data_IF_126175590945
#
_entry.id   IF_126175590945
#
_cell.length_a   1.000
_cell.length_b   1.000
_cell.length_c   1.000
_cell.angle_alpha   90.00
_cell.angle_beta   90.00
_cell.angle_gamma   90.00
#
_symmetry.space_group_name_H-M   'P 1'
#
loop_
_entity.id
_entity.type
_entity.pdbx_description
1 polymer ?
#
# COMPACT_ATOMS: atom_id res chain seq x y z
N UNK A 1 -8.81 -2.93 -34.49
CA UNK A 1 -7.88 -3.57 -33.38
C UNK A 1 -6.52 -3.01 -33.39
N UNK A 2 -6.82 -1.57 -33.57
CA UNK A 2 -5.17 -0.78 -33.56
C UNK A 2 -5.59 0.47 -33.42
N UNK A 3 -6.40 1.07 -32.44
CA UNK A 3 -7.36 1.98 -31.96
C UNK A 3 -7.03 2.25 -30.64
N UNK A 4 -6.91 1.60 -29.63
CA UNK A 4 -7.08 1.65 -28.40
C UNK A 4 -5.75 2.13 -28.02
N UNK A 5 -4.56 1.87 -28.53
CA UNK A 5 -3.27 2.21 -27.48
C UNK A 5 -2.62 3.27 -27.99
N UNK A 6 -3.45 4.48 -28.45
CA UNK A 6 -2.80 5.96 -28.95
C UNK A 6 -3.46 6.53 -27.68
N UNK A 7 -4.10 6.12 -26.95
CA UNK A 7 -4.80 7.52 -25.99
C UNK A 7 -3.93 7.13 -24.73
N UNK A 8 -3.04 6.19 -24.48
CA UNK A 8 -2.48 5.73 -23.44
C UNK A 8 -1.19 6.55 -23.20
N UNK A 9 -0.62 6.94 -24.27
CA UNK A 9 1.11 7.74 -24.89
C UNK A 9 0.92 9.25 -24.48
N UNK A 10 -0.51 9.49 -24.62
CA UNK A 10 -0.86 11.24 -24.35
C UNK A 10 -1.34 11.82 -22.70
N UNK A 11 -0.92 11.10 -21.91
CA UNK A 11 -0.48 11.03 -20.38
C UNK A 11 0.94 11.39 -20.37
N UNK A 12 1.36 11.59 -21.27
CA UNK A 12 2.81 11.66 -20.71
C UNK A 12 3.40 13.66 -21.33
N UNK A 13 2.91 13.90 -20.23
CA UNK A 13 3.59 15.43 -19.81
C UNK A 13 2.63 15.98 -18.74
N UNK A 14 2.08 15.96 -17.57
CA UNK A 14 1.86 16.49 -16.34
C UNK A 14 3.47 16.89 -16.11
N UNK A 15 3.79 18.48 -16.21
CA UNK A 15 4.90 18.82 -15.73
C UNK A 15 4.97 18.49 -14.39
N UNK A 16 6.23 18.42 -13.93
CA UNK A 16 6.56 16.79 -13.09
C UNK A 16 6.66 18.07 -12.18
N UNK A 17 5.59 17.82 -11.43
CA UNK A 17 5.71 19.24 -10.07
C UNK A 17 6.94 18.62 -9.36
N UNK A 18 7.54 19.62 -8.29
CA UNK A 18 8.48 19.35 -7.59
C UNK A 18 8.13 18.26 -6.35
N UNK A 19 8.30 17.49 -6.41
CA UNK A 19 7.14 16.56 -6.06
C UNK A 19 7.54 15.79 -4.79
N UNK A 20 6.45 16.46 -3.90
CA UNK A 20 6.92 15.76 -2.53
C UNK A 20 6.95 14.03 -2.83
N UNK A 21 8.10 13.16 -2.18
CA UNK A 21 7.94 12.08 -1.96
C UNK A 21 7.25 11.82 -0.85
N UNK A 22 6.54 10.51 -0.33
CA UNK A 22 6.08 9.91 0.71
C UNK A 22 6.63 8.57 0.95
N UNK A 23 7.79 8.30 0.35
CA UNK A 23 8.67 6.98 0.71
C UNK A 23 8.85 7.17 1.90
N UNK A 24 9.15 8.36 3.17
CA UNK A 24 9.97 8.15 4.20
C UNK A 24 8.36 8.19 5.25
N UNK A 25 7.65 8.17 4.65
CA UNK A 25 6.15 8.28 5.08
C UNK A 25 6.10 7.11 5.51
N UNK A 26 5.75 6.18 4.07
CA UNK A 26 5.54 4.74 3.76
C UNK A 26 6.15 3.84 4.83
N UNK A 27 7.90 4.22 5.17
CA UNK A 27 8.49 3.83 5.79
C UNK A 27 8.41 3.76 7.74
N UNK A 28 7.79 4.32 7.77
CA UNK A 28 7.44 4.73 9.15
C UNK A 28 6.19 4.49 9.44
N UNK A 29 5.39 4.78 8.63
CA UNK A 29 3.91 3.71 8.99
C UNK A 29 4.45 2.41 9.01
N UNK A 30 5.14 1.65 7.74
CA UNK A 30 5.02 0.03 7.79
C UNK A 30 5.54 -0.60 9.20
N UNK A 31 6.74 0.56 9.84
CA UNK A 31 7.76 0.15 11.02
C UNK A 31 7.01 0.21 12.08
N UNK A 32 5.96 1.60 12.32
CA UNK A 32 5.26 2.16 13.68
C UNK A 32 4.29 1.06 13.99
N UNK A 33 3.66 0.22 12.71
CA UNK A 33 2.26 -0.88 13.27
C UNK A 33 2.78 -2.23 12.72
N UNK A 34 2.85 -3.22 13.44
CA UNK A 34 2.99 -4.57 13.33
C UNK A 34 2.12 -4.82 12.01
N UNK A 35 0.85 -4.49 11.59
CA UNK A 35 0.29 -4.49 10.61
C UNK A 35 -0.14 -3.40 9.63
N UNK A 36 0.39 -2.79 8.67
CA UNK A 36 0.12 -1.73 8.06
C UNK A 36 -0.01 -2.15 6.69
N UNK A 37 -1.63 -1.82 6.45
CA UNK A 37 -2.06 -1.53 5.15
C UNK A 37 -3.00 -0.63 4.53
N UNK A 38 -2.36 -0.27 2.75
CA UNK A 38 -3.26 1.08 2.50
C UNK A 38 -3.95 -0.10 1.74
N UNK A 39 -5.46 0.80 1.54
CA UNK A 39 -7.28 -0.20 1.02
C UNK A 39 -7.76 1.16 0.57
N UNK A 40 -8.26 0.55 -0.23
CA UNK A 40 -9.39 1.65 -1.26
C UNK A 40 -10.90 1.31 -1.06
N UNK A 41 -11.58 2.34 -0.86
CA UNK A 41 -12.80 2.44 -0.93
C UNK A 41 -13.54 1.19 -1.91
N UNK A 42 -14.92 0.63 -1.42
CA UNK A 42 -15.60 -0.38 -2.46
C UNK A 42 -14.56 -1.22 -3.12
N UNK A 43 -13.46 -1.79 -2.31
CA UNK A 43 -12.24 -2.63 -2.79
C UNK A 43 -12.99 -4.15 -2.51
N UNK A 44 -13.49 -4.79 -3.07
CA UNK A 44 -13.48 -6.44 -2.76
C UNK A 44 -12.53 -7.38 -2.08
N UNK A 45 -10.91 -7.17 -2.92
CA UNK A 45 -10.09 -7.84 -2.44
C UNK A 45 -9.01 -7.08 -0.93
N UNK A 46 -9.91 -5.98 -1.22
CA UNK A 46 -9.56 -5.19 0.08
C UNK A 46 -10.02 -5.35 1.62
N UNK A 47 -11.43 -5.92 1.34
CA UNK A 47 -12.04 -6.37 2.35
C UNK A 47 -12.12 -7.51 2.58
N UNK A 48 -12.05 -8.50 1.53
CA UNK A 48 -11.12 -9.96 1.85
C UNK A 48 -10.23 -9.84 2.62
N UNK A 49 -8.85 -8.61 2.52
CA UNK A 49 -7.60 -8.72 3.33
C UNK A 49 -8.30 -8.28 4.84
N UNK A 50 -8.69 -7.29 4.95
CA UNK A 50 -9.28 -7.08 6.08
C UNK A 50 -9.74 -8.28 7.17
N UNK A 51 -10.64 -9.01 6.91
CA UNK A 51 -11.52 -10.03 7.24
C UNK A 51 -10.46 -10.87 7.54
N UNK A 52 -9.92 -11.40 6.65
CA UNK A 52 -8.37 -12.57 6.68
C UNK A 52 -7.66 -12.04 7.84
N UNK A 53 -7.06 -10.77 7.90
CA UNK A 53 -6.08 -10.60 8.75
C UNK A 53 -6.89 -9.69 10.15
N UNK A 54 -8.03 -9.40 10.13
CA UNK A 54 -9.01 -9.75 11.26
C UNK A 54 -9.32 -10.86 12.08
N UNK A 55 -9.33 -11.84 11.38
CA UNK A 55 -9.60 -13.42 12.05
C UNK A 55 -7.97 -14.41 12.06
N UNK A 56 -7.20 -13.95 10.82
CA UNK A 56 -5.92 -14.80 11.38
C UNK A 56 -4.76 -14.46 11.99
N UNK A 57 -4.62 -12.67 12.68
CA UNK A 57 -3.95 -11.93 13.35
C UNK A 57 -4.76 -11.22 14.54
N UNK A 58 -5.88 -12.11 14.84
CA UNK A 58 -6.91 -10.79 15.92
C UNK A 58 -6.20 -10.32 17.02
N UNK A 59 -5.00 -10.43 17.36
CA UNK A 59 -4.31 -10.28 18.78
C UNK A 59 -3.42 -9.20 18.12
N UNK A 60 -3.39 -9.07 16.71
CA UNK A 60 -2.13 -8.30 16.48
C UNK A 60 -2.58 -6.74 15.54
N UNK A 61 -1.83 -5.77 16.20
CA UNK A 61 -2.49 -4.45 16.30
C UNK A 61 -2.28 -4.03 14.56
N UNK A 62 -3.23 -3.59 13.77
CA UNK A 62 -3.00 -3.44 12.84
C UNK A 62 -3.79 -1.86 12.26
N UNK A 63 -3.16 -1.41 11.02
CA UNK A 63 -3.75 -0.02 10.98
C UNK A 63 -3.79 0.00 9.86
N UNK A 64 -5.07 0.89 9.53
CA UNK A 64 -5.34 0.66 7.87
C UNK A 64 -5.77 2.35 6.82
N UNK A 65 -4.55 2.85 6.25
CA UNK A 65 -5.49 4.17 5.49
C UNK A 65 -6.11 3.78 4.20
N UNK A 66 -7.51 3.93 4.41
CA UNK A 66 -8.20 4.01 3.13
C UNK A 66 -8.24 5.17 2.51
N UNK A 67 -7.70 4.76 1.16
CA UNK A 67 -8.37 5.80 -0.08
C UNK A 67 -9.43 5.93 -0.66
N UNK A 68 -9.82 7.31 -1.08
CA UNK A 68 -10.79 7.61 -2.25
C UNK A 68 -10.59 7.83 -3.09
N UNK A 69 -8.85 7.91 -3.49
CA UNK A 69 -8.64 7.84 -4.94
C UNK A 69 -8.92 9.37 -5.51
N UNK A 70 -9.48 10.07 -5.36
CA UNK A 70 -9.69 11.56 -6.06
C UNK A 70 -8.76 12.80 -5.43
N UNK A 71 -7.98 12.51 -3.92
CA UNK A 71 -7.21 13.27 -3.54
C UNK A 71 -5.83 13.29 -4.29
N UNK A 72 -5.15 14.75 -4.45
CA UNK A 72 -3.66 14.87 -5.00
C UNK A 72 -2.79 13.76 -4.16
N UNK A 73 -2.61 14.17 -3.12
CA UNK A 73 -1.78 13.40 -1.67
C UNK A 73 -1.99 11.99 -2.18
N UNK A 74 -2.74 11.31 -2.36
CA UNK A 74 -3.51 9.64 -2.56
C UNK A 74 -2.72 9.36 -3.62
N UNK A 75 -2.66 10.15 -4.63
CA UNK A 75 -2.17 10.08 -6.48
C UNK A 75 -1.06 9.69 -6.02
N UNK A 76 -0.03 10.69 -5.88
CA UNK A 76 1.71 10.48 -5.34
C UNK A 76 1.93 10.08 -4.26
N UNK A 77 1.07 9.33 -3.37
CA UNK A 77 1.53 8.12 -2.06
C UNK A 77 1.28 6.83 -2.95
N UNK A 78 0.00 6.57 -4.31
CA UNK A 78 0.25 5.04 -4.93
C UNK A 78 1.37 4.87 -5.62
N UNK A 79 2.16 6.39 -5.90
CA UNK A 79 3.01 6.23 -7.31
C UNK A 79 4.16 5.53 -6.37
N UNK A 80 4.50 5.86 -5.26
CA UNK A 80 5.56 5.44 -4.06
C UNK A 80 5.13 4.33 -3.93
N UNK A 81 3.99 4.12 -3.51
CA UNK A 81 3.58 2.87 -3.22
C UNK A 81 4.28 1.56 -4.32
N UNK A 82 3.50 2.03 -5.13
CA UNK A 82 4.01 1.27 -6.62
C UNK A 82 5.24 1.20 -6.77
N UNK A 83 5.92 2.00 -6.79
CA UNK A 83 7.78 2.07 -6.46
C UNK A 83 8.63 1.21 -5.56
N UNK A 84 7.74 1.45 -4.34
CA UNK A 84 8.82 0.42 -2.91
C UNK A 84 8.00 -1.13 -3.21
N UNK A 85 6.89 -1.12 -3.80
CA UNK A 85 6.21 -3.00 -3.44
C UNK A 85 6.28 -3.19 -4.37
N UNK A 86 6.56 -2.58 -5.93
CA UNK A 86 6.45 -3.37 -7.54
C UNK A 86 5.08 -3.85 -7.44
N UNK A 87 4.02 -3.43 -6.79
CA UNK A 87 2.60 -4.13 -6.87
C UNK A 87 1.59 -3.13 -7.44
N UNK A 88 1.19 -3.29 -8.49
CA UNK A 88 0.33 -2.33 -8.69
C UNK A 88 -1.08 -1.72 -8.14
N UNK A 89 -1.99 -2.81 -7.82
CA UNK A 89 -3.64 -2.82 -6.88
C UNK A 89 -2.86 -2.80 -5.59
N UNK A 90 -4.36 -2.53 -5.35
CA UNK A 90 -5.07 -2.30 -3.81
C UNK A 90 -4.79 -4.07 -3.13
N UNK A 91 -4.80 -4.67 -2.18
CA UNK A 91 -4.55 -3.48 -1.27
C UNK A 91 -2.77 -3.76 -1.12
N UNK A 92 -1.99 -2.60 -0.81
CA UNK A 92 -0.34 -3.15 -0.45
C UNK A 92 -0.67 -3.31 1.25
N UNK A 93 0.06 -4.36 1.97
CA UNK A 93 -0.10 -4.51 3.17
C UNK A 93 1.55 -4.44 3.79
N UNK A 94 1.87 -4.52 4.73
CA UNK A 94 3.28 -4.49 5.04
C UNK A 94 3.06 -5.05 6.52
N UNK A 95 3.48 -6.49 6.99
CA UNK A 95 3.82 -6.56 8.19
C UNK A 95 5.40 -6.91 8.67
N UNK A 96 5.39 -6.15 9.65
CA UNK A 96 6.65 -5.86 10.23
C UNK A 96 7.76 -4.91 9.56
N UNK A 97 7.11 -4.08 8.82
CA UNK A 97 8.01 -2.76 7.61
C UNK A 97 8.31 -4.00 6.37
N UNK A 98 7.90 -4.91 6.52
CA UNK A 98 7.97 -5.63 4.92
C UNK A 98 6.55 -6.07 4.47
N UNK A 99 6.99 -5.31 3.24
CA UNK A 99 5.38 -5.57 2.07
C UNK A 99 5.10 -6.87 1.75
N UNK A 100 4.16 -7.36 1.73
CA UNK A 100 3.76 -8.95 1.39
C UNK A 100 2.64 -8.82 -0.09
N UNK A 101 3.76 -8.83 -0.86
CA UNK A 101 3.24 -8.48 -2.59
C UNK A 101 4.66 -9.01 -3.40
N UNK A 102 5.91 -8.84 -2.71
CA UNK A 102 7.10 -9.26 -3.02
C UNK A 102 7.70 -10.47 -2.32
N UNK A 103 8.41 -11.62 -2.80
CA UNK A 103 8.95 -13.14 -1.88
C UNK A 103 9.70 -12.32 -0.88
N UNK A 104 9.20 -12.41 0.08
CA UNK A 104 9.79 -12.70 1.60
C UNK A 104 8.41 -12.65 2.62
N UNK A 105 7.98 -13.49 2.95
CA UNK A 105 7.35 -13.50 4.57
C UNK A 105 8.37 -13.97 5.59
N UNK A 106 8.59 -13.08 6.05
CA UNK A 106 9.50 -13.18 7.62
C UNK A 106 8.36 -12.99 8.95
N UNK A 107 8.34 -14.03 9.34
CA UNK A 107 7.77 -13.61 11.31
C UNK A 107 8.02 -12.58 11.61
N UNK A 108 7.18 -11.71 12.27
CA UNK A 108 7.37 -10.47 12.76
C UNK A 108 8.49 -11.44 14.24
N UNK A 109 9.69 -11.04 14.02
CA UNK A 109 10.50 -11.20 15.34
C UNK A 109 10.28 -10.17 16.49
N UNK A 110 9.33 -10.63 17.36
CA UNK A 110 8.69 -9.26 18.15
C UNK A 110 10.30 -9.43 19.32
N UNK A 111 10.41 -7.71 19.21
CA UNK A 111 11.37 -7.41 20.20
C UNK A 111 10.17 -6.36 20.50
N UNK A 112 8.99 -6.50 21.06
CA UNK A 112 8.17 -5.81 21.62
C UNK A 112 7.46 -7.10 22.70
N UNK A 113 8.31 -7.92 23.40
CA UNK A 113 7.95 -8.76 24.31
C UNK A 113 6.51 -9.11 24.46
N UNK A 114 5.58 -10.11 24.26
CA UNK A 114 4.69 -10.35 25.19
C UNK A 114 4.81 -11.13 25.86
N UNK A 115 4.84 -10.85 27.44
CA UNK A 115 4.88 -11.87 28.36
C UNK A 115 4.05 -12.67 28.53
#
# INVERSE_FOLDING_TARGET
MYKFQQEVLKYRRQPVSVGYSYAGYIERQARRYPIMMYTLVQCVPCQRAKHLLAVSYADVPAYFLEFVGHEDWQRQLSVDLIRLTGQETFPYIFICGQNIGGESLNKCTSTHQLV
#
